data_IF_706698876376
#
_entry.id   IF_706698876376
#
_cell.length_a   1.000
_cell.length_b   1.000
_cell.length_c   1.000
_cell.angle_alpha   90.00
_cell.angle_beta   90.00
_cell.angle_gamma   90.00
#
_symmetry.space_group_name_H-M   'P 1'
#
loop_
_entity.id
_entity.type
_entity.pdbx_description
1 polymer ?
#
# COMPACT_ATOMS: atom_id res chain seq x y z
N UNK A 1 -16.23 -7.51 20.03
CA UNK A 1 -14.71 -8.07 20.70
C UNK A 1 -13.76 -7.21 20.39
N UNK A 2 -13.43 -7.25 22.09
CA UNK A 2 -11.84 -6.43 21.97
C UNK A 2 -10.48 -6.45 22.05
N UNK A 3 -9.64 -5.69 20.99
CA UNK A 3 -8.75 -6.34 21.56
C UNK A 3 -7.69 -5.98 22.78
N UNK A 4 -7.27 -7.16 23.58
CA UNK A 4 -6.21 -6.36 24.06
C UNK A 4 -4.81 -6.57 24.01
N UNK A 5 -3.97 -5.55 24.36
CA UNK A 5 -2.66 -5.71 24.51
C UNK A 5 -1.60 -5.50 25.61
N UNK A 6 -0.74 -5.96 25.69
CA UNK A 6 -0.07 -6.23 27.10
C UNK A 6 1.11 -5.46 27.10
N UNK A 7 1.69 -4.60 27.90
CA UNK A 7 3.20 -3.74 27.98
C UNK A 7 3.29 -4.01 29.31
N UNK A 8 5.07 -4.32 29.78
CA UNK A 8 5.22 -3.75 31.29
C UNK A 8 4.43 -4.06 32.48
N UNK A 9 3.41 -5.22 31.92
CA UNK A 9 2.49 -6.04 33.19
C UNK A 9 1.18 -5.17 33.02
N UNK A 10 1.20 -4.01 32.57
CA UNK A 10 0.00 -3.16 32.36
C UNK A 10 -0.93 -4.13 31.45
N UNK A 11 -1.87 -4.05 30.96
CA UNK A 11 -3.02 -4.73 29.63
C UNK A 11 -4.09 -3.34 29.55
N UNK A 12 -3.88 -3.55 28.62
CA UNK A 12 -5.55 -2.36 27.88
C UNK A 12 -6.00 -3.22 26.57
N UNK A 13 -7.29 -2.63 26.71
CA UNK A 13 -8.56 -2.99 26.35
C UNK A 13 -8.73 -1.98 24.75
N UNK A 14 -8.59 -1.87 23.62
CA UNK A 14 -8.54 -1.24 22.44
C UNK A 14 -9.73 -2.04 21.91
N UNK A 15 -10.67 -1.03 21.20
CA UNK A 15 -12.29 -1.15 20.87
C UNK A 15 -12.46 -0.35 19.35
N UNK A 16 -11.19 0.40 18.89
CA UNK A 16 -11.54 1.63 17.59
C UNK A 16 -9.81 1.87 17.09
N UNK A 17 -9.73 2.13 16.35
CA UNK A 17 -8.02 3.14 15.56
C UNK A 17 -7.80 3.97 16.76
N UNK A 18 -8.36 4.85 17.35
CA UNK A 18 -7.81 6.17 17.79
C UNK A 18 -6.98 5.88 19.38
N UNK A 19 -7.92 4.73 19.78
CA UNK A 19 -6.89 3.81 20.92
C UNK A 19 -6.10 3.02 20.69
N UNK A 20 -5.84 2.33 19.25
CA UNK A 20 -4.50 1.74 18.82
C UNK A 20 -3.59 2.88 18.70
N UNK A 21 -4.05 4.01 18.12
CA UNK A 21 -2.96 4.79 17.98
C UNK A 21 -2.31 5.47 19.49
N UNK A 22 -3.17 5.70 19.87
CA UNK A 22 -3.02 6.14 21.69
C UNK A 22 -2.25 5.08 22.22
N UNK A 23 -2.28 3.54 22.06
CA UNK A 23 -1.58 2.63 22.18
C UNK A 23 -0.01 2.87 21.46
N UNK A 24 0.38 2.77 20.49
CA UNK A 24 1.48 3.32 19.59
C UNK A 24 2.41 4.37 19.73
N UNK A 25 1.49 5.32 20.05
CA UNK A 25 1.97 6.90 20.97
C UNK A 25 2.57 6.83 22.49
N UNK A 26 2.14 5.95 23.22
CA UNK A 26 2.77 6.01 24.54
C UNK A 26 3.80 4.99 25.31
N UNK A 27 3.60 3.72 24.32
CA UNK A 27 4.47 2.95 23.81
C UNK A 27 6.21 3.32 23.29
N UNK A 28 7.11 2.84 23.39
CA UNK A 28 8.76 2.70 22.93
C UNK A 28 7.93 2.20 21.29
N UNK A 29 8.85 2.83 20.35
CA UNK A 29 8.88 2.31 18.58
C UNK A 29 9.41 0.92 18.62
N UNK A 30 10.22 0.65 19.61
CA UNK A 30 10.74 -0.77 19.51
C UNK A 30 9.94 -1.75 19.69
N UNK A 31 8.68 -1.28 20.33
CA UNK A 31 7.62 -2.51 21.01
C UNK A 31 6.75 -2.43 19.47
N UNK A 32 6.29 -1.89 18.77
CA UNK A 32 5.16 -1.51 17.99
C UNK A 32 4.88 -3.07 17.27
N UNK A 33 6.24 -3.55 16.55
CA UNK A 33 6.13 -5.04 16.45
C UNK A 33 5.09 -6.15 17.32
N UNK A 34 6.12 -6.10 18.54
CA UNK A 34 5.16 -6.76 19.77
C UNK A 34 3.68 -6.51 19.62
N UNK A 35 3.24 -5.22 19.96
CA UNK A 35 1.88 -4.85 19.97
C UNK A 35 1.15 -4.93 18.94
N UNK A 36 1.47 -5.19 17.99
CA UNK A 36 1.27 -5.20 16.05
C UNK A 36 0.58 -6.81 16.12
N UNK A 37 1.89 -7.84 17.11
CA UNK A 37 2.01 -9.27 16.75
C UNK A 37 0.47 -9.79 17.93
N UNK A 38 0.75 -8.89 18.88
CA UNK A 38 -0.62 -9.24 20.08
C UNK A 38 -2.07 -9.01 19.04
N UNK A 39 -2.11 -7.97 18.45
CA UNK A 39 -3.55 -7.67 17.82
C UNK A 39 -3.69 -8.56 16.55
N UNK A 40 -2.98 -9.17 16.11
CA UNK A 40 -3.01 -9.82 14.37
C UNK A 40 -3.70 -9.20 13.59
N UNK A 41 -4.79 -10.54 13.37
CA UNK A 41 -5.84 -10.46 12.13
C UNK A 41 -6.76 -9.86 12.99
N UNK A 42 -6.84 -9.29 14.40
CA UNK A 42 -8.36 -8.27 14.60
C UNK A 42 -7.79 -6.89 14.29
N UNK A 43 -6.50 -7.15 13.60
CA UNK A 43 -6.53 -5.06 13.46
C UNK A 43 -7.73 -4.97 12.42
N UNK A 44 -8.23 -5.77 12.02
CA UNK A 44 -9.38 -5.31 10.90
C UNK A 44 -10.77 -4.83 11.67
N UNK A 45 -10.95 -5.19 12.55
CA UNK A 45 -11.98 -4.94 13.44
C UNK A 45 -11.44 -3.14 14.14
N UNK A 46 -10.43 -3.02 14.21
CA UNK A 46 -9.96 -1.99 15.23
C UNK A 46 -10.11 -0.74 13.90
N UNK A 47 -9.22 -0.90 12.68
CA UNK A 47 -8.92 -0.36 11.42
C UNK A 47 -10.20 -0.70 10.55
N UNK A 48 -10.94 -0.29 10.08
CA UNK A 48 -12.42 -0.39 9.17
C UNK A 48 -12.39 0.13 7.97
N UNK A 49 -11.72 1.49 7.62
CA UNK A 49 -11.73 2.53 6.71
C UNK A 49 -10.52 2.88 5.81
N UNK A 50 -9.96 3.01 4.63
CA UNK A 50 -9.05 3.47 4.07
C UNK A 50 -8.28 4.48 4.72
N UNK A 51 -8.83 5.57 5.67
CA UNK A 51 -8.27 6.51 5.98
C UNK A 51 -7.71 6.21 7.42
N UNK A 52 -8.35 5.01 8.08
CA UNK A 52 -7.66 4.52 9.47
C UNK A 52 -6.98 3.70 8.89
N UNK A 53 -6.67 3.60 7.86
CA UNK A 53 -5.55 2.24 7.49
C UNK A 53 -4.28 2.99 7.18
N UNK A 54 -4.31 4.15 6.53
CA UNK A 54 -3.52 5.02 5.94
C UNK A 54 -2.84 6.18 6.97
N UNK A 55 -3.65 5.99 8.29
CA UNK A 55 -3.27 7.04 9.15
C UNK A 55 -2.34 6.31 10.25
N UNK A 56 -2.41 4.94 10.88
CA UNK A 56 -1.98 4.08 10.89
C UNK A 56 -0.65 3.27 10.29
N UNK A 57 -0.97 3.47 9.36
CA UNK A 57 0.53 2.93 8.00
C UNK A 57 1.66 4.18 8.38
N UNK A 58 1.36 5.49 7.79
CA UNK A 58 2.23 6.55 8.49
C UNK A 58 2.72 6.39 10.20
N UNK A 59 1.95 6.41 11.05
CA UNK A 59 2.59 6.49 12.08
C UNK A 59 3.01 5.31 12.84
N UNK A 60 2.82 3.97 12.24
CA UNK A 60 3.23 2.61 13.30
C UNK A 60 4.96 2.91 12.18
N UNK A 61 5.91 2.14 13.45
CA UNK A 61 7.03 1.71 12.88
C UNK A 61 7.97 3.18 11.71
N UNK A 62 7.31 4.48 12.58
CA UNK A 62 8.10 5.74 12.08
C UNK A 62 9.47 5.88 12.20
N UNK A 63 10.26 5.10 12.19
CA UNK A 63 11.79 5.02 12.04
C UNK A 63 12.04 4.96 10.89
N UNK A 64 12.56 5.90 9.82
CA UNK A 64 12.75 5.88 8.48
C UNK A 64 13.70 4.70 7.92
N UNK A 65 12.92 4.12 6.80
CA UNK A 65 13.10 2.46 6.30
C UNK A 65 12.78 1.49 7.62
N UNK A 66 12.44 1.82 8.25
CA UNK A 66 11.84 0.20 8.94
C UNK A 66 10.96 -0.11 8.64
N UNK A 67 10.51 -1.42 7.91
CA UNK A 67 9.85 -2.39 7.11
C UNK A 67 8.46 -1.79 7.73
N UNK A 68 7.03 -1.65 6.98
CA UNK A 68 5.75 -1.90 7.27
C UNK A 68 5.46 -3.20 7.47
N UNK A 69 6.06 -4.15 7.46
CA UNK A 69 5.55 -5.34 6.68
C UNK A 69 4.38 -6.04 8.19
N UNK A 70 4.88 -6.06 9.56
CA UNK A 70 4.75 -6.27 10.14
C UNK A 70 3.41 -5.09 10.55
N UNK A 71 2.87 -4.62 10.16
CA UNK A 71 1.65 -4.18 10.62
C UNK A 71 0.63 -4.46 8.84
N UNK A 72 1.27 -4.64 7.99
CA UNK A 72 0.65 -5.36 6.45
C UNK A 72 0.05 -6.61 7.16
N UNK A 73 1.37 -7.22 7.51
CA UNK A 73 0.82 -8.91 8.23
C UNK A 73 -0.42 -9.15 8.62
N UNK A 74 -0.81 -7.86 9.68
CA UNK A 74 -1.93 -7.99 10.65
C UNK A 74 -3.36 -7.80 9.97
N UNK A 75 -3.15 -7.70 9.06
CA UNK A 75 -4.10 -7.65 7.78
C UNK A 75 -4.32 -8.44 7.13
N UNK A 76 -3.41 -9.56 6.64
CA UNK A 76 -3.32 -10.11 5.71
C UNK A 76 -4.07 -10.04 4.71
N UNK A 77 -5.65 -11.05 4.60
CA UNK A 77 -6.08 -11.04 3.44
C UNK A 77 -7.65 -10.37 3.85
N UNK A 78 -7.54 -9.26 4.98
CA UNK A 78 -8.59 -8.55 5.03
C UNK A 78 -7.65 -6.71 4.78
N UNK A 79 -6.85 -7.06 3.90
CA UNK A 79 -6.40 -5.80 3.32
C UNK A 79 -6.90 -5.35 2.58
N UNK A 80 -7.39 -6.29 1.48
CA UNK A 80 -8.79 -5.56 0.73
C UNK A 80 -10.25 -4.66 0.82
N UNK A 81 -10.21 -4.97 2.30
CA UNK A 81 -10.98 -4.55 3.07
C UNK A 81 -11.18 -2.82 3.45
N UNK A 82 -9.83 -3.06 3.47
CA UNK A 82 -9.78 -1.59 4.04
C UNK A 82 -8.51 -0.25 2.72
N UNK A 83 -8.27 -0.98 2.26
CA UNK A 83 -7.80 -0.47 0.44
C UNK A 83 -8.40 -0.30 -0.38
N UNK A 84 -9.99 0.23 -0.13
CA UNK A 84 -10.91 -0.10 -1.26
C UNK A 84 -10.97 1.27 -2.22
N UNK A 85 -10.40 2.44 -1.97
CA UNK A 85 -10.48 3.66 -3.31
C UNK A 85 -9.19 3.91 -4.07
N UNK A 86 -9.04 4.11 -5.07
CA UNK A 86 -7.90 4.50 -6.25
C UNK A 86 -7.40 5.43 -5.37
N UNK A 87 -7.41 6.72 -4.71
CA UNK A 87 -6.36 7.50 -4.07
C UNK A 87 -5.54 6.74 -2.76
N UNK A 88 -6.47 5.53 -2.29
CA UNK A 88 -5.61 5.09 -0.94
C UNK A 88 -3.92 4.06 -1.93
N UNK A 89 -4.37 3.20 -3.08
CA UNK A 89 -2.64 3.05 -3.41
C UNK A 89 -1.85 3.70 -3.34
N UNK A 90 -1.62 5.22 -4.22
CA UNK A 90 -0.47 5.77 -4.17
C UNK A 90 -0.13 6.54 -2.83
N UNK A 91 -0.99 6.68 -1.92
CA UNK A 91 -0.87 7.12 -0.38
C UNK A 91 0.08 6.02 -0.06
N UNK A 92 -0.87 4.94 0.06
CA UNK A 92 0.16 3.60 0.77
C UNK A 92 1.32 3.48 0.27
N UNK A 93 1.67 3.63 -1.01
CA UNK A 93 2.79 3.29 -2.00
C UNK A 93 4.01 4.05 -1.52
N UNK A 94 3.34 5.36 -1.36
CA UNK A 94 4.02 6.74 -0.92
C UNK A 94 5.05 6.09 0.65
N UNK A 95 3.95 5.88 1.17
CA UNK A 95 4.31 5.38 2.59
C UNK A 95 5.31 4.17 2.82
N UNK A 96 5.39 3.28 1.71
CA UNK A 96 6.22 2.17 1.95
C UNK A 96 7.78 2.28 1.28
N UNK A 97 8.46 2.72 2.15
CA UNK A 97 9.94 2.92 1.66
C UNK A 97 10.53 2.44 1.05
N UNK A 98 10.28 1.12 0.86
CA UNK A 98 11.20 -0.41 0.44
C UNK A 98 10.73 -1.18 -0.38
N UNK A 99 11.22 -1.75 -1.52
CA UNK A 99 10.64 -2.65 -2.73
C UNK A 99 9.84 -4.23 -1.88
N UNK A 100 10.38 -4.21 -1.03
CA UNK A 100 10.28 -5.79 0.24
C UNK A 100 8.28 -5.48 0.60
N UNK A 101 8.25 -4.24 1.53
CA UNK A 101 6.98 -3.80 1.58
C UNK A 101 5.91 -3.15 0.75
N UNK A 102 6.68 -2.50 -0.64
CA UNK A 102 5.24 -2.43 -1.84
C UNK A 102 5.40 -3.63 -2.52
N UNK A 103 6.35 -5.13 -2.82
CA UNK A 103 5.76 -6.21 -3.20
C UNK A 103 5.17 -6.95 -2.20
N UNK A 104 5.25 -7.03 -1.04
CA UNK A 104 4.52 -7.60 -0.14
C UNK A 104 2.86 -6.89 0.05
N UNK A 105 2.60 -5.89 0.26
CA UNK A 105 1.32 -4.77 0.01
C UNK A 105 0.76 -5.29 -1.15
N UNK A 106 1.03 -5.25 -2.75
CA UNK A 106 0.94 -4.94 -3.97
C UNK A 106 0.11 -6.69 -4.08
N UNK A 107 1.23 -7.41 -3.51
CA UNK A 107 0.85 -9.21 -3.19
C UNK A 107 -0.42 -9.41 -2.73
N UNK A 108 -0.41 -9.04 -1.60
CA UNK A 108 -1.35 -9.70 -0.44
C UNK A 108 -2.65 -8.44 -1.03
N UNK A 109 -2.88 -7.56 -1.22
CA UNK A 109 -3.91 -6.76 -1.96
C UNK A 109 -4.69 -7.66 -3.35
N UNK A 110 -3.60 -8.10 -4.12
CA UNK A 110 -3.63 -8.80 -5.47
C UNK A 110 -4.35 -7.95 -6.76
N UNK A 111 -4.38 -8.69 -7.66
CA UNK A 111 -4.69 -8.15 -8.70
C UNK A 111 -5.84 -7.85 -9.00
N UNK A 112 -6.90 -8.43 -8.35
CA UNK A 112 -8.14 -7.98 -8.30
C UNK A 112 -8.85 -6.52 -8.16
N UNK A 113 -8.48 -6.68 -6.63
CA UNK A 113 -8.68 -4.79 -5.75
C UNK A 113 -7.58 -4.39 -6.19
N UNK A 114 -6.18 -4.28 -6.83
CA UNK A 114 -6.04 -3.21 -7.49
C UNK A 114 -6.42 -3.20 -8.83
N UNK A 115 -7.05 -3.42 -9.53
CA UNK A 115 -7.79 -3.44 -10.86
C UNK A 115 -9.04 -2.78 -10.66
N UNK A 116 -9.51 -3.03 -9.51
CA UNK A 116 -10.81 -2.28 -8.49
C UNK A 116 -10.52 -0.74 -8.26
N UNK A 117 -9.23 -0.67 -8.04
CA UNK A 117 -8.87 0.51 -6.93
C UNK A 117 -8.38 1.33 -8.54
N UNK A 118 -8.04 0.89 -9.63
CA UNK A 118 -8.12 1.53 -10.64
C UNK A 118 -8.80 1.99 -11.51
N UNK A 119 -9.43 2.90 -11.61
CA UNK A 119 -10.51 3.05 -12.22
C UNK A 119 -10.35 4.17 -13.97
N UNK A 120 -8.93 4.50 -13.53
CA UNK A 120 -8.40 5.29 -15.05
C UNK A 120 -6.97 5.80 -15.35
N UNK A 121 -6.62 6.27 -16.06
CA UNK A 121 -4.89 6.73 -16.29
C UNK A 121 -4.35 7.45 -15.60
N UNK A 122 -4.93 8.34 -14.90
CA UNK A 122 -4.32 8.81 -13.78
C UNK A 122 -4.14 8.10 -12.24
N UNK A 123 -5.63 7.21 -12.11
CA UNK A 123 -5.32 6.23 -10.64
C UNK A 123 -3.98 5.53 -11.22
N UNK A 124 -3.60 4.99 -12.37
CA UNK A 124 -2.64 4.09 -12.80
C UNK A 124 -0.89 5.10 -12.59
N UNK A 125 -0.92 5.90 -13.30
CA UNK A 125 -0.03 7.07 -13.43
C UNK A 125 0.04 7.44 -12.02
N UNK A 126 -0.37 7.39 -11.07
CA UNK A 126 -0.26 8.19 -9.77
C UNK A 126 0.65 6.79 -9.20
N UNK A 127 -0.41 5.75 -8.84
CA UNK A 127 0.24 4.04 -8.38
C UNK A 127 2.32 4.24 -8.90
N UNK A 128 1.97 4.46 -10.29
CA UNK A 128 3.46 4.16 -10.91
C UNK A 128 4.63 5.10 -10.70
N UNK A 129 4.06 6.23 -9.89
CA UNK A 129 4.79 7.23 -9.50
C UNK A 129 5.49 7.34 -8.05
N UNK A 130 4.83 6.22 -7.24
CA UNK A 130 5.74 5.97 -5.92
C UNK A 130 6.28 4.23 -6.11
N UNK A 131 6.22 3.76 -7.28
CA UNK A 131 7.09 2.28 -7.02
C UNK A 131 8.42 2.70 -7.39
N UNK A 132 8.91 2.33 -6.77
CA UNK A 132 10.41 2.03 -6.49
C UNK A 132 11.21 0.79 -7.04
N UNK A 133 12.52 0.99 -7.74
CA UNK A 133 13.39 0.19 -8.43
C UNK A 133 12.60 -0.60 -9.60
N UNK A 134 12.46 -1.96 -9.25
CA UNK A 134 11.51 -3.10 -10.56
C UNK A 134 10.16 -3.01 -9.78
N UNK A 135 9.47 -2.40 -8.81
CA UNK A 135 8.08 -2.07 -8.42
C UNK A 135 7.00 -2.24 -9.52
N UNK A 136 7.45 -1.26 -10.46
CA UNK A 136 6.76 -0.87 -11.82
C UNK A 136 6.56 -2.20 -12.41
N UNK A 137 7.32 -3.13 -13.03
CA UNK A 137 7.47 -4.06 -13.90
C UNK A 137 6.66 -5.26 -13.33
N UNK A 138 6.78 -5.24 -11.51
CA UNK A 138 6.12 -6.13 -11.15
C UNK A 138 4.65 -5.96 -10.56
N UNK A 139 4.08 -4.71 -10.64
CA UNK A 139 2.92 -4.45 -10.69
C UNK A 139 1.63 -4.21 -12.19
N UNK A 140 2.89 -4.17 -13.18
CA UNK A 140 2.53 -4.35 -14.27
C UNK A 140 1.79 -5.73 -14.18
N UNK A 141 3.02 -6.64 -14.46
CA UNK A 141 2.97 -7.91 -14.53
C UNK A 141 1.75 -8.43 -13.17
N UNK A 142 1.72 -7.80 -12.44
CA UNK A 142 0.49 -7.93 -11.58
C UNK A 142 -1.02 -7.91 -11.65
N UNK A 143 -0.81 -6.90 -12.29
CA UNK A 143 -2.64 -6.52 -13.17
C UNK A 143 -2.47 -6.97 -14.11
N UNK A 144 -1.97 -7.15 -15.41
CA UNK A 144 -1.61 -7.97 -16.34
C UNK A 144 -1.24 -6.66 -17.37
N UNK A 145 -1.26 -6.79 -18.36
CA UNK A 145 -0.86 -5.42 -20.24
C UNK A 145 -2.29 -5.50 -20.48
N UNK A 146 -3.40 -6.66 -20.32
CA UNK A 146 -4.69 -6.51 -21.16
C UNK A 146 -5.62 -5.53 -20.42
N UNK A 147 -5.13 -5.25 -18.95
CA UNK A 147 -5.88 -4.06 -18.31
C UNK A 147 -4.82 -2.82 -18.39
N UNK A 148 -3.98 -3.00 -18.66
CA UNK A 148 -2.97 -1.51 -18.91
C UNK A 148 -3.64 -1.18 -20.37
N UNK A 149 -3.29 -1.88 -21.32
CA UNK A 149 -3.55 -1.52 -22.58
C UNK A 149 -5.28 -0.92 -22.98
N UNK A 150 -6.19 -1.35 -21.73
CA UNK A 150 -7.57 -0.85 -21.86
C UNK A 150 -7.51 0.85 -22.04
N UNK A 151 -6.54 1.60 -21.16
CA UNK A 151 -6.05 3.18 -21.14
C UNK A 151 -5.22 3.52 -22.32
N UNK A 152 -4.52 2.85 -22.89
CA UNK A 152 -3.54 2.93 -23.87
C UNK A 152 -4.07 3.43 -25.53
N UNK A 153 -5.33 3.82 -25.01
CA UNK A 153 -5.75 4.36 -26.30
C UNK A 153 -4.96 6.34 -25.76
N UNK A 154 -3.63 6.48 -25.58
CA UNK A 154 -2.55 6.99 -24.24
C UNK A 154 -2.12 8.21 -25.25
N UNK A 155 -2.13 8.40 -26.63
CA UNK A 155 -1.54 9.56 -27.03
C UNK A 155 -1.43 10.92 -26.97
N UNK A 156 -2.60 10.74 -26.13
CA UNK A 156 -3.18 12.43 -25.63
C UNK A 156 -2.63 12.32 -23.79
N UNK A 157 -2.60 11.53 -23.22
CA UNK A 157 -2.67 11.33 -22.25
C UNK A 157 -1.12 11.88 -21.49
N UNK A 158 -0.24 11.11 -22.30
CA UNK A 158 1.48 11.38 -21.91
C UNK A 158 1.64 13.21 -22.16
N UNK A 159 0.73 14.04 -22.62
CA UNK A 159 1.22 15.68 -22.90
C UNK A 159 1.27 16.20 -21.30
N UNK A 160 0.67 15.59 -20.27
CA UNK A 160 0.11 15.62 -18.84
C UNK A 160 1.68 15.51 -17.92
N UNK A 161 2.57 14.29 -18.04
CA UNK A 161 3.72 13.74 -17.73
C UNK A 161 4.67 14.34 -18.68
N UNK A 162 5.85 14.78 -17.72
CA UNK A 162 7.64 15.42 -18.30
C UNK A 162 7.80 14.13 -19.28
N UNK A 163 8.54 15.03 -20.23
CA UNK A 163 9.44 14.13 -21.27
C UNK A 163 10.39 13.13 -20.87
N UNK A 164 10.38 12.88 -19.50
CA UNK A 164 11.26 12.08 -19.12
C UNK A 164 10.27 10.98 -18.65
N UNK A 165 9.27 10.89 -17.97
CA UNK A 165 8.12 9.58 -18.13
C UNK A 165 7.52 9.53 -19.24
N UNK A 166 7.51 10.38 -20.37
CA UNK A 166 7.09 9.71 -21.73
C UNK A 166 8.00 9.20 -22.10
N UNK A 167 9.15 9.70 -22.65
CA UNK A 167 10.30 8.71 -23.03
C UNK A 167 10.36 7.29 -22.22
N UNK A 168 10.41 7.27 -20.66
CA UNK A 168 10.52 6.15 -19.88
C UNK A 168 9.80 5.60 -20.33
N UNK A 169 7.99 5.42 -20.40
CA UNK A 169 7.28 4.76 -20.77
C UNK A 169 7.20 4.49 -22.01
N UNK A 170 7.20 5.20 -22.90
CA UNK A 170 7.93 4.69 -24.37
C UNK A 170 8.84 3.43 -24.20
N UNK A 171 10.02 3.99 -23.83
CA UNK A 171 11.13 2.90 -24.00
C UNK A 171 10.66 1.59 -23.68
N UNK A 172 9.86 1.31 -22.20
CA UNK A 172 9.24 0.15 -21.42
C UNK A 172 8.56 -0.42 -22.73
N UNK A 173 7.31 0.36 -22.92
CA UNK A 173 6.47 -0.06 -24.02
C UNK A 173 6.91 -0.56 -25.21
N UNK A 174 7.80 -0.02 -25.98
CA UNK A 174 9.00 -0.44 -27.01
C UNK A 174 9.92 -1.29 -26.52
N UNK A 175 10.33 -1.66 -25.88
CA UNK A 175 11.85 -2.60 -25.34
C UNK A 175 10.72 -4.01 -25.35
N UNK A 176 9.29 -4.18 -24.58
CA UNK A 176 8.49 -5.52 -24.40
C UNK A 176 8.22 -5.75 -25.50
N UNK A 177 7.87 -4.61 -26.58
CA UNK A 177 6.96 -4.91 -27.82
C UNK A 177 7.61 -4.91 -29.49
N UNK A 178 8.43 -4.82 -29.10
CA UNK A 178 9.77 -4.92 -30.57
C UNK A 178 8.87 -4.30 -32.20
N UNK A 179 8.07 -2.82 -31.88
CA UNK A 179 7.33 -2.31 -32.94
C UNK A 179 8.52 -1.27 -32.93
N UNK A 180 9.55 -1.70 -34.28
CA UNK A 180 10.05 -0.53 -35.08
C UNK A 180 8.97 0.34 -35.84
#
# INVERSE_FOLDING_TARGET
>A
MVCKISYQGDSVELENTDELLAALELTPRDVDEEILNQIGENIAKLVTNDQEFLVVLEKVLDAQGSSKQPYLKCFGNHLSQVVTKSSTLPKALALLANESDQEYFLQTLGAENLKKCIANVVDLADCLSWLYGKMDTFFIDLVGWDFISRFAKFRSILRHFGEGFISWARNQIFRTFGVE
#
